data_IF_707809933071
#
_entry.id   IF_707809933071
#
_cell.length_a   1.000
_cell.length_b   1.000
_cell.length_c   1.000
_cell.angle_alpha   90.00
_cell.angle_beta   90.00
_cell.angle_gamma   90.00
#
_symmetry.space_group_name_H-M   'P 1'
#
loop_
_entity.id
_entity.type
_entity.pdbx_description
1 polymer ?
#
# COMPACT_ATOMS: atom_id res chain seq x y z
N UNK A 1 -47.25 -1.49 30.80
CA UNK A 1 -47.42 -1.14 29.97
C UNK A 1 -46.13 -0.18 30.14
N UNK A 2 -44.96 -0.73 29.61
CA UNK A 2 -43.74 0.36 29.26
C UNK A 2 -43.74 1.43 28.38
N UNK A 3 -43.47 2.94 28.48
CA UNK A 3 -42.54 3.42 27.64
C UNK A 3 -42.78 4.94 27.83
N UNK A 4 -41.65 5.53 28.60
CA UNK A 4 -41.25 6.20 29.19
C UNK A 4 -40.17 6.87 28.21
N UNK A 5 -40.33 7.72 27.16
CA UNK A 5 -39.32 8.25 26.02
C UNK A 5 -37.83 8.91 26.68
N UNK A 6 -36.93 8.22 27.06
CA UNK A 6 -35.27 8.74 27.11
C UNK A 6 -35.36 8.91 25.24
N UNK A 7 -34.76 10.48 24.76
CA UNK A 7 -33.96 10.53 23.75
C UNK A 7 -32.55 10.65 24.28
N UNK A 8 -31.73 10.02 24.38
CA UNK A 8 -30.64 10.70 24.33
C UNK A 8 -29.98 10.91 23.15
N UNK A 9 -29.91 12.27 23.02
CA UNK A 9 -28.98 12.63 22.24
C UNK A 9 -27.34 12.38 22.17
N UNK A 10 -26.93 10.96 21.85
CA UNK A 10 -25.42 10.77 21.85
C UNK A 10 -24.87 11.54 20.40
N UNK A 11 -24.86 12.84 20.44
CA UNK A 11 -23.64 13.47 19.54
C UNK A 11 -22.02 12.76 20.41
N UNK A 12 -21.50 11.62 19.45
CA UNK A 12 -20.33 10.91 19.50
C UNK A 12 -20.01 11.74 18.55
N UNK A 13 -19.19 13.15 19.12
CA UNK A 13 -17.84 13.55 18.37
C UNK A 13 -17.03 12.29 18.03
N UNK A 14 -17.51 11.88 16.99
CA UNK A 14 -16.23 10.71 16.54
C UNK A 14 -15.33 11.98 15.52
N UNK A 15 -14.04 12.50 16.88
CA UNK A 15 -13.13 12.59 15.83
C UNK A 15 -12.12 12.05 14.86
N UNK A 16 -12.11 12.26 13.56
CA UNK A 16 -12.01 11.96 12.89
C UNK A 16 -10.64 10.89 13.32
N UNK A 17 -9.90 10.19 13.02
CA UNK A 17 -8.80 9.58 13.69
C UNK A 17 -7.86 9.82 11.90
N UNK A 18 -7.23 10.25 12.34
CA UNK A 18 -6.22 10.91 10.69
C UNK A 18 -5.24 9.99 10.59
N UNK A 19 -5.30 9.04 9.51
CA UNK A 19 -4.35 7.87 9.41
C UNK A 19 -2.94 8.55 9.24
N UNK A 20 -2.19 8.14 9.49
CA UNK A 20 -0.34 8.44 9.10
C UNK A 20 -0.10 8.80 8.02
N UNK A 21 0.51 9.77 7.43
CA UNK A 21 1.45 10.26 6.00
C UNK A 21 1.68 9.13 5.46
N UNK A 22 1.08 8.33 4.12
CA UNK A 22 1.62 7.61 3.07
C UNK A 22 2.09 8.40 2.15
N UNK A 23 2.54 7.54 1.40
CA UNK A 23 3.16 7.96 0.02
C UNK A 23 1.93 8.61 -1.00
N UNK A 24 2.29 9.84 -1.53
CA UNK A 24 1.00 10.34 -1.93
C UNK A 24 0.69 11.63 -1.42
N UNK A 25 0.12 11.59 0.29
CA UNK A 25 -0.01 12.60 1.04
C UNK A 25 1.17 13.97 1.02
N UNK A 26 0.00 15.40 1.62
CA UNK A 26 1.11 16.02 1.41
C UNK A 26 1.52 16.47 3.09
N UNK A 27 2.94 17.01 3.27
CA UNK A 27 3.43 17.81 4.68
C UNK A 27 3.21 19.09 4.63
N UNK A 28 2.42 19.39 5.58
CA UNK A 28 1.85 20.73 4.99
C UNK A 28 3.14 21.81 6.12
N UNK A 29 3.61 22.64 5.82
CA UNK A 29 4.34 23.48 6.71
C UNK A 29 4.38 23.32 8.32
N UNK A 30 5.65 23.52 8.60
CA UNK A 30 5.68 22.75 10.09
C UNK A 30 6.33 23.92 11.17
N UNK A 31 6.33 23.73 12.15
CA UNK A 31 7.63 24.73 13.06
C UNK A 31 7.93 23.86 14.50
N UNK A 32 8.49 23.45 14.68
CA UNK A 32 9.34 22.87 16.10
C UNK A 32 10.57 23.42 16.44
N UNK A 33 10.28 23.14 17.97
CA UNK A 33 11.71 23.11 18.24
C UNK A 33 13.08 22.67 18.11
N UNK A 34 14.45 23.18 17.84
CA UNK A 34 15.39 22.08 18.24
C UNK A 34 16.22 21.90 19.19
N UNK A 35 17.11 21.19 19.08
CA UNK A 35 18.09 21.14 20.31
C UNK A 35 18.68 22.18 21.53
N UNK A 36 18.84 23.17 20.85
CA UNK A 36 19.23 24.87 21.19
C UNK A 36 17.70 25.73 21.43
N UNK A 37 16.70 25.00 21.45
CA UNK A 37 15.70 25.17 21.81
C UNK A 37 15.12 26.90 21.00
N UNK A 38 15.99 26.41 19.62
CA UNK A 38 15.59 27.85 18.19
C UNK A 38 14.09 27.72 17.89
N UNK A 39 13.38 28.35 17.41
CA UNK A 39 12.60 28.12 16.61
C UNK A 39 13.49 27.21 15.03
N UNK A 40 12.29 26.50 14.54
CA UNK A 40 13.20 25.88 13.32
C UNK A 40 11.86 25.46 12.79
N UNK A 41 11.90 26.33 11.30
CA UNK A 41 10.16 26.31 10.15
C UNK A 41 10.57 25.51 9.05
N UNK A 42 10.19 23.92 9.00
CA UNK A 42 9.96 23.67 7.61
C UNK A 42 9.29 23.94 6.70
N UNK A 43 9.67 24.04 5.41
CA UNK A 43 8.68 24.04 4.18
C UNK A 43 8.81 23.31 3.33
N UNK A 44 8.50 22.98 1.67
CA UNK A 44 8.96 22.12 1.10
C UNK A 44 9.91 23.12 0.40
N UNK A 45 10.24 22.31 -0.61
CA UNK A 45 11.65 22.75 -1.63
C UNK A 45 13.12 22.31 -1.46
N UNK A 46 13.20 20.77 -0.66
CA UNK A 46 14.23 19.92 -0.96
C UNK A 46 13.84 18.35 -0.16
N UNK A 47 14.62 17.82 -0.84
CA UNK A 47 13.96 16.11 -0.07
C UNK A 47 14.34 16.05 1.09
N UNK A 48 13.51 15.72 1.68
CA UNK A 48 13.33 15.95 3.13
C UNK A 48 13.27 14.30 3.68
N UNK A 49 13.82 13.71 4.61
CA UNK A 49 13.45 12.60 5.28
C UNK A 49 12.87 13.09 7.01
N UNK A 50 12.16 12.56 7.24
CA UNK A 50 11.29 12.88 8.75
C UNK A 50 11.40 11.50 9.71
N UNK A 51 11.90 11.57 10.35
CA UNK A 51 11.80 10.45 11.71
C UNK A 51 11.18 11.02 12.46
N UNK A 52 10.30 10.41 12.56
CA UNK A 52 9.68 10.25 14.12
C UNK A 52 9.62 9.76 14.97
N UNK A 53 10.22 9.91 16.35
CA UNK A 53 10.96 8.50 17.04
C UNK A 53 11.08 8.62 18.78
N UNK A 54 11.20 8.00 19.31
CA UNK A 54 11.67 8.09 21.01
C UNK A 54 11.87 7.13 21.73
N UNK A 55 12.99 7.97 22.05
CA UNK A 55 14.44 7.66 23.30
C UNK A 55 14.54 6.33 24.25
N UNK A 56 13.18 6.10 24.58
CA UNK A 56 12.75 5.08 25.48
C UNK A 56 12.35 4.20 24.62
N UNK A 57 12.34 4.19 23.15
CA UNK A 57 11.86 2.36 22.46
C UNK A 57 12.81 2.13 21.76
N UNK A 58 12.95 0.59 22.08
CA UNK A 58 14.35 -0.16 21.36
C UNK A 58 14.15 -0.06 20.30
N UNK A 59 13.73 -0.06 19.78
CA UNK A 59 13.14 -0.04 18.11
C UNK A 59 13.80 0.79 17.64
N UNK A 60 13.73 2.32 17.79
CA UNK A 60 14.47 3.86 17.51
C UNK A 60 15.48 3.20 17.74
N UNK A 61 16.49 2.97 19.38
CA UNK A 61 18.20 2.62 19.53
C UNK A 61 18.62 1.43 17.99
N UNK A 62 17.37 1.08 17.92
CA UNK A 62 17.99 -0.01 16.65
C UNK A 62 18.07 0.54 15.33
N UNK A 63 17.08 1.44 14.91
CA UNK A 63 16.90 2.41 13.73
C UNK A 63 17.80 3.70 13.70
N UNK A 64 18.33 4.10 14.62
CA UNK A 64 19.35 5.19 14.38
C UNK A 64 20.44 5.05 14.05
N UNK A 65 21.45 4.31 14.41
CA UNK A 65 22.79 4.13 13.37
C UNK A 65 23.06 3.54 11.82
N UNK A 66 21.14 3.49 11.05
CA UNK A 66 20.58 3.33 10.47
C UNK A 66 20.77 4.34 9.56
N UNK A 67 19.91 5.21 10.28
CA UNK A 67 19.26 6.36 9.87
C UNK A 67 20.71 7.63 9.72
N UNK A 68 21.95 7.63 11.00
CA UNK A 68 22.65 8.34 10.50
C UNK A 68 24.03 7.35 9.63
N UNK A 69 24.14 6.17 9.23
CA UNK A 69 24.55 6.00 7.94
C UNK A 69 24.17 6.55 6.88
N UNK A 70 22.57 6.19 6.67
CA UNK A 70 22.16 6.67 5.76
C UNK A 70 22.20 8.18 5.37
N UNK A 71 22.47 9.46 6.67
CA UNK A 71 22.60 10.76 6.57
C UNK A 71 24.31 10.76 5.81
N UNK A 72 25.12 10.23 6.61
CA UNK A 72 26.50 10.25 6.39
C UNK A 72 26.91 9.73 4.93
N UNK A 73 26.09 9.13 4.38
CA UNK A 73 26.11 8.58 2.58
C UNK A 73 25.33 9.80 1.71
N UNK A 74 24.65 10.54 2.52
CA UNK A 74 23.93 11.33 1.42
C UNK A 74 24.71 12.92 1.84
N UNK A 75 25.55 12.60 2.32
CA UNK A 75 26.53 14.11 2.80
C UNK A 75 26.65 15.00 1.34
N UNK A 76 26.09 16.26 0.98
CA UNK A 76 26.64 16.91 0.15
C UNK A 76 25.45 16.68 -1.02
N UNK A 77 24.76 16.04 -0.56
CA UNK A 77 23.64 15.66 -1.48
C UNK A 77 22.58 16.82 -1.10
N UNK A 78 21.52 17.33 -1.66
CA UNK A 78 20.42 18.90 -1.45
C UNK A 78 19.10 17.72 -0.80
N UNK A 79 19.55 16.65 0.17
CA UNK A 79 18.69 16.37 1.01
C UNK A 79 18.60 17.01 2.76
N UNK A 80 17.76 16.91 3.30
CA UNK A 80 17.77 16.92 4.79
C UNK A 80 17.17 16.11 5.73
N UNK A 81 18.06 15.71 6.48
CA UNK A 81 17.46 14.41 7.08
C UNK A 81 16.55 15.27 9.00
N UNK A 82 15.93 14.94 9.33
CA UNK A 82 14.76 16.21 10.18
C UNK A 82 14.72 14.14 11.29
N UNK A 83 15.13 14.26 12.38
CA UNK A 83 14.92 13.35 13.51
C UNK A 83 13.85 14.19 14.66
N UNK A 84 12.70 14.02 14.55
CA UNK A 84 11.85 14.40 15.38
C UNK A 84 11.53 13.60 16.25
N UNK A 85 12.04 14.12 17.80
CA UNK A 85 11.98 13.29 18.86
C UNK A 85 10.23 13.72 19.95
N UNK A 86 9.51 12.99 19.69
CA UNK A 86 8.67 12.80 20.93
C UNK A 86 8.36 13.10 21.75
N UNK A 87 9.58 12.67 22.63
CA UNK A 87 9.84 12.80 24.07
C UNK A 87 10.06 14.40 24.56
N UNK A 88 9.58 14.31 25.69
CA UNK A 88 9.99 15.41 26.71
C UNK A 88 11.00 15.74 27.17
N UNK A 89 12.37 14.97 27.22
CA UNK A 89 13.65 14.68 27.64
C UNK A 89 14.62 14.15 26.76
N UNK A 90 16.00 14.76 26.52
CA UNK A 90 16.66 14.50 25.89
C UNK A 90 17.62 13.75 26.23
N UNK A 91 17.78 12.37 27.08
CA UNK A 91 18.50 11.45 27.24
C UNK A 91 19.88 11.53 26.50
N UNK A 92 19.35 11.44 25.61
CA UNK A 92 20.72 10.72 24.01
C UNK A 92 21.07 11.61 23.14
N UNK A 93 20.65 12.77 23.46
CA UNK A 93 20.89 13.93 22.32
C UNK A 93 22.11 13.92 21.61
N UNK A 94 22.98 13.62 22.29
CA UNK A 94 24.47 13.47 21.64
C UNK A 94 25.12 12.59 20.37
N UNK A 95 24.07 11.52 20.72
CA UNK A 95 24.12 10.17 20.12
C UNK A 95 23.24 10.99 18.77
N UNK A 96 21.82 11.26 18.70
CA UNK A 96 20.90 11.42 17.74
C UNK A 96 21.35 12.39 16.69
N UNK A 97 22.27 13.72 17.44
CA UNK A 97 22.73 14.76 16.32
C UNK A 97 23.41 14.33 15.53
N UNK A 98 23.93 12.96 14.91
CA UNK A 98 24.43 12.47 13.66
C UNK A 98 23.69 12.18 12.70
N UNK A 99 22.26 11.80 13.15
CA UNK A 99 21.36 11.34 12.43
C UNK A 99 20.77 12.33 11.94
N UNK A 100 20.76 13.85 12.00
CA UNK A 100 20.30 14.88 11.23
C UNK A 100 20.05 15.96 11.91
N UNK A 101 19.25 17.05 11.33
CA UNK A 101 18.39 18.28 12.23
C UNK A 101 17.59 17.42 13.32
N UNK A 102 17.39 17.70 14.49
CA UNK A 102 16.74 17.48 16.04
C UNK A 102 15.66 18.34 15.91
N UNK A 103 14.92 17.61 16.26
CA UNK A 103 13.87 18.29 16.39
C UNK A 103 12.61 18.12 17.70
N UNK A 104 12.10 18.75 18.71
CA UNK A 104 11.41 18.06 19.59
C UNK A 104 9.93 18.34 19.51
N UNK A 105 9.01 17.56 19.77
CA UNK A 105 7.68 17.67 19.75
C UNK A 105 7.33 16.94 20.81
N UNK A 106 7.09 17.57 21.99
CA UNK A 106 7.01 17.08 23.49
C UNK A 106 5.41 16.93 23.27
N UNK A 107 5.31 15.74 23.70
CA UNK A 107 4.10 14.71 23.76
C UNK A 107 3.31 14.47 22.21
N UNK A 108 4.12 14.17 21.02
CA UNK A 108 3.72 13.75 19.72
C UNK A 108 2.80 14.67 19.11
N UNK A 109 2.54 15.98 19.71
CA UNK A 109 1.55 16.75 19.48
C UNK A 109 1.07 17.03 17.83
N UNK A 110 2.53 17.16 17.62
CA UNK A 110 2.47 17.34 15.94
C UNK A 110 2.36 16.29 15.05
N UNK A 111 2.96 15.05 15.54
CA UNK A 111 3.19 13.95 14.60
C UNK A 111 1.40 13.33 15.15
N UNK A 112 0.98 13.02 16.18
CA UNK A 112 -0.44 13.17 16.33
C UNK A 112 -1.36 13.53 15.18
N UNK A 113 -0.92 14.98 14.98
CA UNK A 113 -2.08 15.52 14.57
C UNK A 113 -1.78 15.09 13.00
N UNK A 114 -0.54 14.38 12.66
CA UNK A 114 -0.33 13.68 11.06
C UNK A 114 -1.14 12.82 11.37
N UNK A 115 -1.94 11.85 12.49
CA UNK A 115 -2.09 10.46 12.34
C UNK A 115 -0.38 9.53 12.67
N UNK A 116 0.24 9.84 12.93
CA UNK A 116 1.61 8.90 13.60
C UNK A 116 1.57 8.94 14.44
N UNK A 117 0.68 7.85 15.37
CA UNK A 117 0.40 7.20 16.67
C UNK A 117 1.70 6.17 17.52
N UNK A 118 2.21 5.36 16.47
CA UNK A 118 3.59 4.78 16.58
C UNK A 118 5.05 4.85 16.24
N UNK A 119 5.38 4.60 16.86
CA UNK A 119 7.25 5.16 16.75
C UNK A 119 7.87 3.93 16.87
N UNK A 120 9.62 3.94 15.80
CA UNK A 120 9.58 4.46 14.88
C UNK A 120 8.82 4.71 13.32
N UNK A 121 8.65 5.72 13.09
CA UNK A 121 7.93 6.45 11.56
C UNK A 121 9.01 7.48 10.30
N UNK A 122 9.00 6.89 9.48
CA UNK A 122 10.41 7.30 8.49
C UNK A 122 9.37 7.91 7.29
N UNK A 123 9.60 8.88 7.31
CA UNK A 123 8.57 9.68 6.00
C UNK A 123 9.79 10.15 4.93
N UNK A 124 9.67 9.79 3.84
CA UNK A 124 10.77 10.24 2.67
C UNK A 124 9.46 11.54 1.72
N UNK A 125 10.02 12.43 2.10
CA UNK A 125 9.02 13.82 1.17
C UNK A 125 10.10 14.44 -0.33
N UNK A 126 9.50 14.64 -1.21
CA UNK A 126 9.77 15.01 -2.41
C UNK A 126 9.82 17.03 -2.12
N UNK A 127 10.70 17.46 -2.69
CA UNK A 127 10.98 19.17 -3.04
C UNK A 127 9.62 19.57 -2.97
N UNK A 128 8.47 19.34 -3.71
CA UNK A 128 6.63 19.61 -3.19
C UNK A 128 5.87 19.53 -2.16
N UNK A 129 6.75 18.36 -1.30
CA UNK A 129 6.33 18.52 0.02
C UNK A 129 5.05 17.08 0.04
N UNK A 130 5.45 16.36 -0.95
CA UNK A 130 4.41 15.21 -0.91
C UNK A 130 5.50 13.86 -0.86
N UNK A 131 4.59 13.23 0.06
CA UNK A 131 5.71 12.13 0.77
C UNK A 131 5.78 10.92 -0.34
N UNK A 132 6.95 10.30 -0.88
CA UNK A 132 7.56 9.35 -1.91
C UNK A 132 7.30 8.18 -0.73
N UNK A 133 7.67 8.17 0.06
CA UNK A 133 8.14 6.68 1.15
C UNK A 133 7.37 7.10 2.10
N UNK A 134 6.75 6.23 3.06
CA UNK A 134 6.75 5.70 4.84
C UNK A 134 6.63 4.73 5.38
N UNK A 135 7.35 4.28 6.62
CA UNK A 135 7.36 3.36 6.90
C UNK A 135 7.36 3.26 8.51
N UNK A 136 6.91 2.27 9.42
CA UNK A 136 6.99 1.71 10.18
C UNK A 136 7.41 1.05 10.77
N UNK A 137 8.18 1.25 11.82
CA UNK A 137 9.32 0.17 12.32
C UNK A 137 10.61 0.60 11.85
N UNK A 138 11.66 -0.29 11.74
CA UNK A 138 12.74 -0.17 11.12
C UNK A 138 13.11 -0.83 9.48
N UNK A 139 13.83 0.54 9.21
CA UNK A 139 14.86 -0.07 8.07
C UNK A 139 15.75 -0.26 7.91
N UNK A 140 16.34 -0.82 6.37
CA UNK A 140 17.95 -0.88 6.32
C UNK A 140 18.30 0.34 5.76
N UNK A 141 19.75 0.83 6.46
CA UNK A 141 20.07 1.92 5.48
C UNK A 141 19.96 1.92 4.20
N UNK A 142 20.08 0.66 3.40
CA UNK A 142 20.72 0.54 1.97
C UNK A 142 18.71 1.02 1.25
N UNK A 143 17.97 0.54 2.02
CA UNK A 143 16.66 0.48 1.75
C UNK A 143 16.19 1.97 1.59
N UNK A 144 16.44 2.70 2.96
CA UNK A 144 16.46 3.82 2.99
C UNK A 144 17.14 4.84 1.40
N UNK A 145 18.35 4.65 1.66
CA UNK A 145 18.99 4.80 0.41
C UNK A 145 18.60 5.33 -1.06
N UNK A 146 18.09 3.56 -1.52
CA UNK A 146 17.31 3.26 -2.42
C UNK A 146 16.23 4.40 -2.61
N UNK A 147 15.29 4.75 -1.54
CA UNK A 147 13.95 5.84 -1.35
C UNK A 147 14.38 7.33 -1.54
N UNK A 148 15.70 7.60 -0.78
CA UNK A 148 16.19 8.82 -0.85
C UNK A 148 16.35 9.10 -2.55
N UNK A 149 17.45 8.54 -3.11
CA UNK A 149 17.89 8.35 -4.36
C UNK A 149 16.70 8.47 -5.52
N UNK A 150 15.33 7.50 -5.29
CA UNK A 150 14.28 7.55 -6.50
C UNK A 150 13.83 8.59 -6.25
N UNK A 151 13.53 9.21 -5.41
CA UNK A 151 12.64 10.50 -4.76
C UNK A 151 13.66 11.84 -5.38
N UNK A 152 15.22 11.79 -5.38
CA UNK A 152 16.02 12.93 -5.68
C UNK A 152 15.80 12.89 -7.56
N UNK A 153 15.98 11.74 -8.12
CA UNK A 153 16.00 11.59 -9.47
C UNK A 153 14.54 12.08 -9.68
N UNK A 154 13.51 12.55 -8.98
CA UNK A 154 12.12 12.82 -9.63
C UNK A 154 11.70 11.60 -9.50
N UNK A 155 12.25 10.50 -9.75
CA UNK A 155 11.24 9.10 -9.65
C UNK A 155 10.03 9.27 -8.92
N UNK A 156 8.86 8.71 -9.54
CA UNK A 156 7.63 9.16 -8.68
C UNK A 156 7.58 7.74 -8.38
N UNK A 157 6.40 6.98 -7.30
CA UNK A 157 6.17 5.54 -7.59
C UNK A 157 5.91 5.17 -9.30
N UNK A 158 6.64 6.05 -10.01
CA UNK A 158 5.95 5.47 -11.69
C UNK A 158 6.68 4.13 -11.73
N UNK A 159 5.56 3.16 -12.23
CA UNK A 159 5.42 1.50 -12.28
C UNK A 159 4.15 1.29 -12.80
N UNK A 160 4.13 0.03 -13.25
CA UNK A 160 2.83 -0.70 -13.58
C UNK A 160 2.16 -1.69 -12.13
N UNK A 161 0.94 -1.67 -11.95
CA UNK A 161 0.75 -2.48 -10.71
C UNK A 161 -0.48 -3.19 -11.67
N UNK A 162 -0.45 -4.86 -11.19
CA UNK A 162 -1.02 -5.22 -11.79
C UNK A 162 -2.29 -5.66 -10.83
N UNK A 163 -3.83 -5.37 -11.07
CA UNK A 163 -4.96 -5.92 -10.22
C UNK A 163 -5.43 -7.39 -10.64
N UNK A 164 -4.77 -8.51 -9.62
CA UNK A 164 -5.93 -10.07 -10.07
C UNK A 164 -6.77 -10.07 -8.95
N UNK A 165 -7.82 -11.05 -9.39
CA UNK A 165 -8.71 -11.73 -8.95
C UNK A 165 -8.56 -13.02 -9.36
N UNK A 166 -8.71 -13.68 -7.80
CA UNK A 166 -8.62 -15.06 -8.21
C UNK A 166 -10.05 -15.69 -7.27
N UNK A 167 -10.42 -16.66 -7.89
CA UNK A 167 -11.71 -17.38 -7.40
C UNK A 167 -13.19 -16.87 -8.76
N UNK A 168 -12.83 -16.38 -9.31
CA UNK A 168 -13.57 -15.83 -10.61
C UNK A 168 -13.87 -16.79 -11.53
N UNK A 169 -15.10 -16.95 -12.03
CA UNK A 169 -16.28 -16.04 -11.29
C UNK A 169 -17.03 -16.59 -9.50
N UNK A 170 -17.31 -15.47 -8.77
CA UNK A 170 -17.45 -16.04 -7.15
C UNK A 170 -18.82 -16.37 -7.57
N UNK A 171 -19.79 -16.87 -6.25
CA UNK A 171 -20.80 -16.86 -5.74
C UNK A 171 -21.73 -15.54 -6.06
N UNK A 172 -20.97 -14.71 -5.62
CA UNK A 172 -21.88 -13.38 -5.33
C UNK A 172 -20.70 -12.08 -5.57
N UNK A 173 -21.15 -10.85 -6.22
CA UNK A 173 -20.17 -9.75 -6.04
C UNK A 173 -19.85 -9.30 -7.21
N UNK A 174 -19.53 -10.51 -8.29
CA UNK A 174 -19.07 -10.23 -9.57
C UNK A 174 -19.43 -8.97 -10.46
N UNK A 175 -20.46 -8.68 -10.50
CA UNK A 175 -21.08 -7.95 -10.95
C UNK A 175 -21.06 -6.06 -10.72
N UNK A 176 -21.22 -5.91 -9.02
CA UNK A 176 -20.54 -4.91 -8.88
C UNK A 176 -18.99 -5.01 -8.27
N UNK A 177 -18.45 -5.86 -8.77
CA UNK A 177 -16.76 -5.65 -8.92
C UNK A 177 -16.21 -5.20 -10.03
N UNK A 178 -17.00 -5.66 -11.36
CA UNK A 178 -16.84 -4.66 -12.99
C UNK A 178 -17.30 -3.79 -12.50
N UNK A 179 -18.64 -3.17 -12.03
CA UNK A 179 -19.11 -2.09 -11.96
C UNK A 179 -17.73 -0.79 -11.13
N UNK A 180 -16.80 -1.11 -10.29
CA UNK A 180 -16.04 -0.45 -9.69
C UNK A 180 -15.20 -0.30 -10.89
N UNK A 181 -14.62 -1.44 -10.59
CA UNK A 181 -13.69 -1.18 -11.78
C UNK A 181 -13.66 -0.58 -13.26
N UNK A 182 -15.06 -0.54 -13.96
CA UNK A 182 -15.22 0.72 -14.82
C UNK A 182 -15.54 1.85 -14.37
N UNK A 183 -16.13 2.11 -13.24
CA UNK A 183 -15.88 3.59 -12.46
C UNK A 183 -14.91 4.45 -12.53
N UNK A 184 -13.86 3.62 -11.93
CA UNK A 184 -12.19 3.45 -12.04
C UNK A 184 -11.53 3.81 -12.80
N UNK A 185 -12.25 3.41 -14.06
CA UNK A 185 -11.31 3.20 -15.59
C UNK A 185 -9.98 2.25 -15.48
N UNK A 186 -9.70 0.99 -14.93
CA UNK A 186 -9.00 -0.05 -14.39
C UNK A 186 -9.26 -0.98 -15.09
N UNK A 187 -7.90 -1.39 -15.95
CA UNK A 187 -8.16 -2.73 -16.60
C UNK A 187 -7.30 -3.75 -15.07
N UNK A 188 -7.85 -5.11 -15.19
CA UNK A 188 -7.81 -6.22 -13.95
C UNK A 188 -7.53 -7.35 -14.78
N UNK A 189 -6.92 -8.94 -14.41
CA UNK A 189 -6.58 -9.97 -14.23
C UNK A 189 -7.57 -10.46 -13.45
N UNK A 190 -8.41 -11.30 -14.47
CA UNK A 190 -9.08 -12.78 -13.14
C UNK A 190 -8.68 -14.42 -12.99
N UNK A 191 -8.39 -14.56 -12.42
CA UNK A 191 -8.18 -16.06 -12.18
C UNK A 191 -8.78 -16.95 -12.26
N UNK A 192 -9.63 -17.70 -13.23
CA UNK A 192 -10.89 -18.21 -13.46
C UNK A 192 -10.85 -19.83 -13.03
N UNK A 193 -12.06 -20.47 -12.26
CA UNK A 193 -12.20 -21.35 -12.10
C UNK A 193 -13.02 -21.86 -13.03
N UNK A 194 -12.42 -23.10 -13.69
CA UNK A 194 -12.96 -22.97 -15.25
C UNK A 194 -13.98 -24.13 -15.26
N UNK A 195 -14.31 -24.81 -14.36
CA UNK A 195 -15.63 -25.70 -14.68
C UNK A 195 -16.94 -24.44 -14.61
N UNK A 196 -16.98 -23.88 -13.50
CA UNK A 196 -18.04 -22.49 -13.55
C UNK A 196 -18.07 -21.28 -14.64
N UNK A 197 -17.57 -21.33 -15.67
CA UNK A 197 -17.49 -20.62 -16.67
C UNK A 197 -18.56 -20.69 -17.75
N UNK A 198 -18.65 -21.59 -17.93
CA UNK A 198 -19.98 -21.38 -18.56
C UNK A 198 -21.68 -21.07 -17.94
N UNK A 199 -21.81 -21.24 -16.49
CA UNK A 199 -22.81 -20.58 -15.92
C UNK A 199 -23.01 -19.59 -16.06
N UNK A 200 -21.71 -18.88 -15.62
CA UNK A 200 -21.63 -17.32 -15.82
C UNK A 200 -21.35 -16.91 -17.23
N UNK A 201 -21.92 -17.26 -18.73
CA UNK A 201 -21.39 -17.22 -19.77
C UNK A 201 -21.21 -15.56 -20.05
N UNK A 202 -22.66 -15.03 -19.63
CA UNK A 202 -23.08 -13.52 -19.82
C UNK A 202 -22.08 -12.73 -18.97
N UNK A 203 -21.49 -12.95 -17.49
CA UNK A 203 -20.43 -11.70 -16.64
C UNK A 203 -19.21 -12.41 -17.88
N UNK A 204 -18.62 -13.04 -17.86
CA UNK A 204 -17.13 -13.50 -18.66
C UNK A 204 -17.36 -12.89 -19.91
N UNK A 205 -18.54 -12.65 -20.90
CA UNK A 205 -18.18 -11.83 -22.04
C UNK A 205 -18.48 -10.19 -22.00
N UNK A 206 -18.75 -9.68 -20.67
CA UNK A 206 -18.79 -8.58 -19.78
C UNK A 206 -17.53 -8.26 -19.38
N UNK A 207 -16.83 -8.96 -19.13
CA UNK A 207 -15.54 -8.77 -18.67
C UNK A 207 -14.82 -8.59 -19.56
N UNK A 208 -14.41 -9.29 -20.56
CA UNK A 208 -13.58 -9.47 -21.68
C UNK A 208 -13.87 -8.01 -22.58
N UNK A 209 -15.26 -7.78 -22.73
CA UNK A 209 -15.82 -6.55 -23.36
C UNK A 209 -15.24 -4.97 -22.49
N UNK A 210 -15.15 -5.18 -21.27
CA UNK A 210 -14.89 -3.97 -20.84
C UNK A 210 -13.46 -4.45 -20.83
N UNK A 211 -12.24 -4.86 -20.96
CA UNK A 211 -11.02 -4.93 -21.27
C UNK A 211 -10.29 -5.58 -20.06
N UNK A 212 -10.89 -6.43 -19.41
CA UNK A 212 -10.17 -7.35 -18.88
C UNK A 212 -9.85 -8.42 -18.69
N UNK A 213 -8.53 -9.32 -18.72
CA UNK A 213 -8.48 -10.42 -18.93
C UNK A 213 -8.90 -11.81 -18.50
N UNK A 214 -8.93 -12.70 -18.54
CA UNK A 214 -9.15 -14.19 -17.93
C UNK A 214 -7.65 -15.43 -18.00
N UNK A 215 -7.73 -15.81 -17.27
CA UNK A 215 -6.62 -16.90 -16.72
C UNK A 215 -7.00 -17.65 -15.89
N UNK A 216 -6.18 -18.94 -15.57
CA UNK A 216 -6.48 -20.06 -14.99
C UNK A 216 -6.30 -20.13 -13.77
N UNK A 217 -7.30 -20.37 -12.70
CA UNK A 217 -6.75 -20.55 -10.98
C UNK A 217 -7.69 -22.32 -11.11
N UNK A 218 -8.04 -22.91 -11.68
CA UNK A 218 -8.09 -24.45 -11.89
C UNK A 218 -8.99 -24.53 -12.30
N UNK A 219 -9.31 -25.60 -12.35
CA UNK A 219 -10.46 -26.93 -12.99
C UNK A 219 -11.66 -26.22 -12.07
N UNK A 220 -11.52 -26.41 -10.71
CA UNK A 220 -12.47 -27.06 -9.97
C UNK A 220 -12.08 -25.83 -8.68
N UNK A 221 -11.25 -25.59 -8.54
CA UNK A 221 -10.20 -25.13 -6.99
C UNK A 221 -9.70 -26.21 -5.87
N UNK A 222 -9.48 -27.39 -6.92
CA UNK A 222 -8.86 -28.42 -5.82
C UNK A 222 -7.16 -27.94 -6.61
N UNK A 223 -6.27 -28.85 -5.48
CA UNK A 223 -5.26 -28.44 -5.69
C UNK A 223 -4.06 -29.01 -6.67
N UNK A 224 -4.76 -30.27 -6.85
CA UNK A 224 -3.94 -31.45 -7.53
C UNK A 224 -3.14 -31.66 -9.01
N UNK A 225 -4.45 -30.60 -9.55
CA UNK A 225 -3.43 -30.67 -11.20
C UNK A 225 -4.58 -29.67 -11.54
N UNK A 226 -4.19 -28.60 -12.00
CA UNK A 226 -4.92 -27.25 -12.89
C UNK A 226 -5.18 -27.02 -13.58
N UNK A 227 -5.99 -28.64 -14.38
CA UNK A 227 -6.09 -29.24 -16.04
C UNK A 227 -5.92 -28.28 -16.96
N UNK A 228 -4.47 -27.78 -16.98
CA UNK A 228 -4.83 -26.35 -18.62
C UNK A 228 -5.61 -26.26 -19.46
N UNK A 229 -5.10 -27.80 -19.87
CA UNK A 229 -6.04 -27.97 -21.88
C UNK A 229 -7.34 -27.85 -21.12
N UNK A 230 -7.53 -28.40 -20.45
CA UNK A 230 -9.21 -28.25 -20.30
C UNK A 230 -10.17 -27.16 -19.84
N UNK A 231 -8.86 -26.26 -19.00
CA UNK A 231 -9.36 -25.06 -18.65
C UNK A 231 -8.93 -23.80 -19.80
N UNK A 232 -8.25 -24.00 -20.76
CA UNK A 232 -7.73 -23.39 -22.13
C UNK A 232 -9.39 -23.25 -23.07
N UNK A 233 -9.90 -25.05 -23.08
CA UNK A 233 -10.97 -25.11 -24.02
C UNK A 233 -11.99 -24.19 -23.43
N UNK A 234 -12.14 -24.11 -21.85
CA UNK A 234 -13.48 -23.81 -21.15
C UNK A 234 -13.84 -22.13 -21.58
N UNK A 235 -12.41 -21.81 -21.71
CA UNK A 235 -12.09 -20.30 -21.43
C UNK A 235 -11.96 -19.48 -23.10
N UNK A 236 -11.52 -20.44 -24.04
CA UNK A 236 -11.99 -19.78 -26.05
C UNK A 236 -12.94 -19.50 -26.24
N UNK A 237 -14.34 -19.94 -26.22
CA UNK A 237 -15.87 -19.36 -26.41
C UNK A 237 -15.81 -17.79 -26.15
N UNK A 238 -14.90 -17.58 -24.81
CA UNK A 238 -14.86 -15.88 -24.66
C UNK A 238 -14.08 -15.23 -25.34
N UNK A 239 -13.26 -15.68 -26.13
CA UNK A 239 -11.95 -15.24 -27.33
C UNK A 239 -10.91 -14.89 -26.29
N UNK A 240 -10.72 -15.89 -25.13
CA UNK A 240 -9.40 -15.61 -24.15
C UNK A 240 -8.58 -16.43 -24.42
N UNK A 241 -7.25 -16.56 -24.24
CA UNK A 241 -6.41 -17.61 -24.49
C UNK A 241 -5.54 -17.20 -23.40
N UNK A 242 -5.79 -18.19 -22.28
CA UNK A 242 -4.92 -18.08 -21.24
C UNK A 242 -3.53 -18.10 -20.96
N UNK A 243 -2.57 -17.55 -20.65
CA UNK A 243 -1.14 -17.70 -20.69
C UNK A 243 -0.50 -17.62 -19.33
N UNK A 244 -1.29 -17.74 -18.55
CA UNK A 244 -1.07 -17.87 -16.89
C UNK A 244 -1.86 -18.46 -16.36
N UNK A 245 -1.60 -19.15 -15.09
CA UNK A 245 -1.88 -19.46 -14.33
C UNK A 245 -1.71 -19.45 -12.66
N UNK A 246 -3.03 -19.50 -11.73
CA UNK A 246 -2.22 -19.26 -10.42
C UNK A 246 -2.61 -20.62 -9.43
N UNK A 247 -2.24 -21.61 -9.11
CA UNK A 247 -2.56 -22.84 -8.12
C UNK A 247 -3.37 -22.21 -6.90
N UNK A 248 -4.67 -23.14 -6.69
CA UNK A 248 -5.09 -22.42 -5.11
C UNK A 248 -4.42 -22.60 -4.15
N UNK A 249 -4.09 -21.43 -3.03
CA UNK A 249 -3.89 -21.48 -2.14
C UNK A 249 -2.15 -20.98 -2.39
N UNK A 250 -1.38 -20.65 -3.74
CA UNK A 250 -0.67 -20.34 -3.90
C UNK A 250 0.09 -18.73 -4.86
N UNK A 251 0.81 -18.19 -3.95
CA UNK A 251 0.63 -16.75 -4.82
C UNK A 251 1.69 -16.98 -5.97
N UNK A 252 2.00 -17.64 -6.23
CA UNK A 252 3.26 -18.04 -7.89
C UNK A 252 2.11 -17.81 -8.87
N UNK A 253 2.35 -16.60 -9.54
CA UNK A 253 1.64 -16.73 -11.13
C UNK A 253 3.07 -17.53 -11.80
N UNK A 254 1.94 -18.31 -12.42
CA UNK A 254 3.07 -19.36 -13.25
C UNK A 254 2.44 -19.63 -15.06
N UNK A 255 3.30 -19.13 -15.57
CA UNK A 255 3.14 -19.57 -17.53
C UNK A 255 2.48 -20.76 -18.05
N UNK A 256 1.60 -21.20 -18.87
CA UNK A 256 1.23 -22.35 -18.39
C UNK A 256 2.21 -23.12 -19.73
N UNK A 257 3.47 -22.64 -19.62
CA UNK A 257 4.66 -23.66 -20.28
C UNK A 257 5.56 -23.20 -19.32
N UNK A 258 4.98 -23.48 -17.90
CA UNK A 258 5.81 -23.84 -16.49
C UNK A 258 6.84 -22.97 -15.95
N UNK A 259 7.39 -21.69 -16.47
CA UNK A 259 7.97 -20.58 -15.71
C UNK A 259 6.84 -19.70 -14.84
N UNK A 260 7.78 -19.57 -13.49
CA UNK A 260 6.67 -18.58 -12.84
C UNK A 260 7.31 -17.17 -13.35
N UNK A 261 6.49 -16.39 -12.83
CA UNK A 261 6.11 -15.15 -13.20
C UNK A 261 7.90 -14.67 -11.75
N UNK A 262 8.89 -13.88 -11.92
CA UNK A 262 9.53 -13.12 -11.53
C UNK A 262 9.08 -11.84 -11.22
N UNK A 263 7.60 -11.59 -10.62
CA UNK A 263 7.39 -10.55 -10.12
C UNK A 263 6.57 -10.19 -8.37
N UNK A 264 7.06 -9.22 -7.61
CA UNK A 264 6.59 -9.27 -6.75
C UNK A 264 5.33 -9.30 -6.32
N UNK A 265 4.86 -10.59 -5.64
CA UNK A 265 3.60 -10.39 -5.10
C UNK A 265 3.26 -9.63 -3.68
N UNK A 266 2.22 -8.85 -4.03
CA UNK A 266 1.36 -7.76 -2.70
C UNK A 266 0.01 -8.69 -2.21
N UNK A 267 -0.29 -9.39 -1.12
CA UNK A 267 -1.25 -10.21 -0.12
C UNK A 267 -1.78 -10.00 0.52
N UNK A 268 -2.53 -8.75 0.64
CA UNK A 268 -3.27 -8.10 2.05
C UNK A 268 -3.92 -9.14 2.74
N UNK A 269 -4.35 -10.66 2.41
CA UNK A 269 -5.09 -11.64 2.69
C UNK A 269 -6.49 -11.07 2.82
N UNK A 270 -7.06 -11.02 2.13
CA UNK A 270 -8.59 -10.19 1.84
C UNK A 270 -9.57 -11.28 1.99
N UNK A 271 -9.24 -12.44 1.63
CA UNK A 271 -10.16 -13.89 2.31
C UNK A 271 -10.25 -13.43 3.36
N UNK A 272 -8.94 -13.34 4.27
CA UNK A 272 -9.45 -13.16 5.56
C UNK A 272 -10.31 -12.19 6.10
N UNK A 273 -10.81 -11.36 5.47
CA UNK A 273 -12.18 -10.07 5.66
C UNK A 273 -11.55 -9.14 6.85
N UNK A 274 -10.49 -8.86 6.79
CA UNK A 274 -9.88 -7.67 7.69
C UNK A 274 -10.13 -6.51 7.92
N UNK A 275 -11.01 -6.01 7.32
CA UNK A 275 -11.64 -4.68 6.90
C UNK A 275 -11.08 -3.84 5.71
N UNK A 276 -11.63 -2.81 5.30
CA UNK A 276 -11.11 -1.81 4.11
C UNK A 276 -10.21 -1.39 4.40
N UNK A 277 -9.95 -0.44 6.24
CA UNK A 277 -8.44 0.51 6.32
C UNK A 277 -7.30 -0.47 6.29
N UNK A 278 -7.52 -1.97 6.58
CA UNK A 278 -6.31 -2.74 7.02
C UNK A 278 -5.95 -3.19 5.36
N UNK A 279 -7.10 -3.64 4.59
CA UNK A 279 -6.48 -3.69 3.36
C UNK A 279 -5.64 -2.83 3.01
N UNK A 280 -6.30 -1.75 2.90
CA UNK A 280 -5.07 -0.38 1.76
C UNK A 280 -4.03 -0.40 3.04
N UNK A 281 -4.08 -0.74 4.14
CA UNK A 281 -2.67 -0.23 4.90
C UNK A 281 -1.54 -1.58 4.33
N UNK A 282 -2.00 -2.84 4.42
CA UNK A 282 -1.51 -3.69 3.39
C UNK A 282 -0.35 -3.94 2.74
N UNK A 283 -1.68 -3.45 1.63
CA UNK A 283 -1.39 -2.99 0.28
C UNK A 283 -0.44 -2.30 -0.12
N UNK A 284 -0.36 -0.74 0.91
CA UNK A 284 0.33 0.03 0.71
C UNK A 284 1.51 -0.11 0.90
N UNK A 285 1.97 -1.00 2.06
CA UNK A 285 3.12 -0.92 2.73
C UNK A 285 3.99 -1.83 1.84
N UNK A 286 3.51 -2.98 1.20
CA UNK A 286 3.68 -3.85 0.31
C UNK A 286 4.25 -3.83 -1.12
N UNK A 287 3.04 -2.81 -1.72
CA UNK A 287 3.44 -2.68 -2.65
C UNK A 287 4.63 -1.68 -3.73
N UNK A 288 4.93 -2.38 -4.66
CA UNK A 288 6.42 -2.08 -5.57
C UNK A 288 5.73 -1.66 -7.31
N UNK A 289 6.68 -1.16 -7.86
CA UNK A 289 6.84 -1.27 -8.80
C UNK A 289 6.83 -2.62 -9.58
N UNK A 290 5.96 -3.05 -10.57
CA UNK A 290 5.94 -4.39 -10.83
C UNK A 290 4.89 -5.54 -9.92
N UNK A 291 4.23 -4.97 -9.01
CA UNK A 291 3.62 -5.94 -7.92
C UNK A 291 2.29 -5.93 -8.72
N UNK A 292 2.07 -7.48 -8.04
CA UNK A 292 0.91 -8.44 -8.74
C UNK A 292 0.16 -8.49 -7.14
N UNK A 293 -1.03 -7.56 -7.06
CA UNK A 293 -1.75 -7.67 -5.87
C UNK A 293 -2.66 -8.68 -6.28
N UNK A 294 -2.80 -9.21 -4.97
CA UNK A 294 -3.42 -10.48 -5.30
C UNK A 294 -4.62 -10.51 -4.27
N UNK A 295 -6.14 -10.37 -4.83
CA UNK A 295 -7.57 -10.31 -4.26
C UNK A 295 -8.38 -11.15 -4.65
N UNK A 296 -9.51 -11.36 -3.59
CA UNK A 296 -10.14 -12.44 -4.40
C UNK A 296 -11.64 -11.92 -4.66
N UNK A 297 -12.45 -12.27 -5.49
CA UNK A 297 -13.69 -11.93 -6.61
C UNK A 297 -14.57 -11.82 -5.79
N UNK A 298 -15.00 -12.86 -4.79
CA UNK A 298 -15.75 -12.91 -3.79
C UNK A 298 -15.98 -11.82 -2.64
N UNK A 299 -15.08 -11.48 -2.23
CA UNK A 299 -15.33 -10.83 -0.89
C UNK A 299 -15.49 -9.28 -0.81
N UNK A 300 -16.69 -9.00 -0.25
CA UNK A 300 -17.18 -7.65 -0.20
C UNK A 300 -16.26 -6.85 0.37
N UNK A 301 -14.95 -6.87 1.33
CA UNK A 301 -14.24 -5.67 1.65
C UNK A 301 -13.22 -5.23 0.74
N UNK A 302 -13.18 -6.53 0.19
CA UNK A 302 -12.21 -5.58 -1.48
C UNK A 302 -12.55 -5.06 -2.01
N UNK A 303 -14.41 -5.11 -2.91
CA UNK A 303 -14.90 -4.46 -3.50
C UNK A 303 -15.10 -3.14 -3.23
N UNK A 304 -15.38 -3.33 -1.44
CA UNK A 304 -15.54 -1.73 -0.63
C UNK A 304 -13.89 -0.99 -0.36
N UNK A 305 -13.22 -1.55 -0.82
CA UNK A 305 -11.99 -0.97 -0.67
C UNK A 305 -11.29 -0.37 -1.77
N UNK A 306 -11.53 -1.53 -2.76
CA UNK A 306 -11.06 -0.91 -4.68
C UNK A 306 -10.58 0.54 -4.64
N UNK A 307 -11.85 1.56 -4.81
CA UNK A 307 -12.00 2.57 -5.44
C UNK A 307 -10.74 3.62 -4.53
N UNK A 308 -10.85 3.11 -3.29
CA UNK A 308 -9.70 4.01 -2.11
C UNK A 308 -8.23 3.65 -2.97
N UNK A 309 -7.86 2.25 -2.97
CA UNK A 309 -6.85 1.60 -3.44
C UNK A 309 -6.19 1.75 -4.47
N UNK A 310 -7.32 2.11 -5.49
CA UNK A 310 -6.95 2.45 -6.89
C UNK A 310 -6.77 3.95 -6.72
N UNK A 311 -7.07 5.05 -6.09
CA UNK A 311 -6.93 6.40 -6.20
C UNK A 311 -5.62 6.49 -5.39
N UNK A 312 -5.50 5.89 -4.02
CA UNK A 312 -4.34 6.31 -3.72
C UNK A 312 -3.31 5.63 -4.49
N UNK A 313 -3.03 4.54 -4.69
CA UNK A 313 -1.89 3.91 -5.83
C UNK A 313 -1.77 5.08 -6.93
N UNK A 314 -2.94 5.61 -7.65
CA UNK A 314 -2.35 6.63 -8.40
C UNK A 314 -1.76 7.74 -7.97
N UNK A 315 -2.14 8.66 -7.01
CA UNK A 315 -1.88 9.21 -6.02
C UNK A 315 -0.22 9.05 -6.03
N UNK A 316 0.08 7.97 -5.98
CA UNK A 316 1.45 7.50 -5.80
C UNK A 316 2.30 7.62 -6.86
N UNK A 317 1.34 7.70 -7.97
CA UNK A 317 2.33 7.27 -9.46
C UNK A 317 2.19 6.26 -10.22
N UNK A 318 1.28 5.09 -9.41
CA UNK A 318 1.09 3.64 -10.15
C UNK A 318 0.22 3.98 -11.42
N UNK A 319 0.56 3.25 -12.46
CA UNK A 319 -0.20 2.68 -13.30
C UNK A 319 -0.74 1.58 -13.53
N UNK A 320 -1.73 1.12 -13.60
CA UNK A 320 -2.67 -0.32 -14.07
C UNK A 320 -2.45 -0.71 -15.12
N UNK A 321 -2.14 -1.64 -15.36
CA UNK A 321 -2.08 -2.53 -16.99
C UNK A 321 -2.84 -3.97 -16.69
N UNK A 322 -2.58 -4.80 -17.42
CA UNK A 322 -3.23 -5.63 -17.71
C UNK A 322 -1.89 -6.86 -17.20
N UNK A 323 -2.10 -7.86 -16.41
CA UNK A 323 -0.58 -8.81 -16.25
C UNK A 323 -0.94 -10.35 -17.56
N UNK A 324 0.44 -10.11 -18.32
CA UNK A 324 0.58 -10.54 -19.40
C UNK A 324 1.84 -11.77 -19.12
#
# INVERSE_FOLDING_TARGET
MKALLWVLLLLTLAGDVKAAPGPGDRIDPFTLRDLSNRTYSWRAGRVTIITVCAFWCDTWKTQLPRVQEAHQSMRGMPVDFLTVSVDGRWTEKGKAASAGTMLSDPGGRWSSGLGIDRVPYTLVVDAKGTVTFASFGTLRSQELLDKIRGTLNGEPATGVVYLTFDDFPAKTGNEELLDVLRAEQVPATFFCICNKVSSFASLLKRTVREGHRLQIHSWDHDSDKPELSRCVQALDPFGEKPTLYRPPGSEKVIRVGGAALNAPVTDPYDFQRPGTKELLRRISLQVKAGSVIQLHAGVNETRAALPEIIRSLRARGFRFELLG
#
